data_IF_883596789376
#
_entry.id   IF_883596789376
#
_cell.length_a   1.000
_cell.length_b   1.000
_cell.length_c   1.000
_cell.angle_alpha   90.00
_cell.angle_beta   90.00
_cell.angle_gamma   90.00
#
_symmetry.space_group_name_H-M   'P 1'
#
loop_
_entity.id
_entity.type
_entity.pdbx_description
1 polymer ?
#
# COMPACT_ATOMS: atom_id res chain seq x y z
N UNK A 1 -29.38 2.86 12.11
CA UNK A 1 -29.39 3.67 11.16
C UNK A 1 -30.23 4.72 11.01
N UNK A 2 -30.15 5.51 9.93
CA UNK A 2 -30.71 7.12 9.53
C UNK A 2 -32.19 6.11 8.91
N UNK A 3 -33.37 6.66 9.01
CA UNK A 3 -34.77 6.78 8.59
C UNK A 3 -33.87 7.01 6.77
N UNK A 4 -34.50 5.68 5.96
CA UNK A 4 -34.34 6.25 4.65
C UNK A 4 -35.45 7.06 3.66
N UNK A 5 -34.84 7.68 2.81
CA UNK A 5 -36.49 9.09 2.26
C UNK A 5 -35.96 8.87 0.74
N UNK A 6 -36.93 9.23 0.25
CA UNK A 6 -37.01 8.73 -1.26
C UNK A 6 -36.29 9.93 -2.25
N UNK A 7 -35.39 10.28 -3.08
CA UNK A 7 -35.00 11.18 -3.93
C UNK A 7 -34.92 10.89 -5.23
N UNK A 8 -34.85 11.89 -5.99
CA UNK A 8 -34.87 11.48 -7.44
C UNK A 8 -33.51 12.04 -7.89
N UNK A 9 -32.69 11.40 -8.53
CA UNK A 9 -31.38 11.90 -9.16
C UNK A 9 -31.56 11.62 -10.90
N UNK A 10 -31.51 12.61 -10.79
CA UNK A 10 -31.42 12.90 -12.55
C UNK A 10 -32.87 11.85 -13.51
N UNK A 11 -34.00 11.93 -12.96
CA UNK A 11 -34.76 11.27 -13.31
C UNK A 11 -35.08 9.81 -12.46
N UNK A 12 -34.31 9.22 -12.14
CA UNK A 12 -34.14 7.70 -11.49
C UNK A 12 -34.70 8.04 -9.96
N UNK A 13 -35.72 7.01 -9.46
CA UNK A 13 -36.28 7.13 -7.99
C UNK A 13 -34.74 6.14 -6.98
N UNK A 14 -34.48 7.33 -5.81
CA UNK A 14 -33.43 5.99 -5.02
C UNK A 14 -33.49 6.21 -4.01
N UNK A 15 -33.22 5.52 -2.78
CA UNK A 15 -33.26 5.91 -1.40
C UNK A 15 -31.77 6.35 -0.52
N UNK A 16 -32.07 7.21 0.40
CA UNK A 16 -30.55 7.45 0.81
C UNK A 16 -31.00 7.94 2.18
N UNK A 17 -30.02 7.67 3.23
CA UNK A 17 -30.05 7.83 4.68
C UNK A 17 -30.56 9.57 4.58
N UNK A 18 -31.52 10.02 5.25
CA UNK A 18 -32.16 11.37 5.86
C UNK A 18 -31.22 12.35 6.93
N UNK A 19 -30.31 13.31 5.98
CA UNK A 19 -29.35 13.74 6.52
C UNK A 19 -28.11 13.97 6.19
N UNK A 20 -27.87 12.86 5.40
CA UNK A 20 -26.56 12.18 4.99
C UNK A 20 -25.83 13.45 3.93
N UNK A 21 -24.58 13.35 3.76
CA UNK A 21 -24.74 14.31 2.51
C UNK A 21 -24.66 13.58 0.99
N UNK A 22 -25.73 14.67 0.25
CA UNK A 22 -25.70 13.46 -1.24
C UNK A 22 -24.56 13.48 -1.77
N UNK A 23 -23.62 14.14 -1.83
CA UNK A 23 -22.07 13.45 -2.49
C UNK A 23 -22.04 12.40 -2.22
N UNK A 24 -21.87 11.62 -1.19
CA UNK A 24 -21.57 10.20 -0.97
C UNK A 24 -23.08 9.46 -1.00
N UNK A 25 -23.98 9.78 -1.29
CA UNK A 25 -24.77 8.88 -2.20
C UNK A 25 -24.48 9.00 -3.37
N UNK A 26 -23.82 10.12 -3.78
CA UNK A 26 -23.89 10.37 -5.72
C UNK A 26 -22.52 9.22 -5.77
N UNK A 27 -21.55 8.93 -4.95
CA UNK A 27 -20.61 8.51 -5.16
C UNK A 27 -20.83 7.02 -5.09
N UNK A 28 -21.64 6.79 -4.30
CA UNK A 28 -21.87 5.38 -3.46
C UNK A 28 -22.57 4.40 -4.28
N UNK A 29 -23.77 5.63 -5.27
CA UNK A 29 -24.28 5.01 -6.70
C UNK A 29 -23.52 5.04 -8.12
N UNK A 30 -22.02 5.09 -7.54
CA UNK A 30 -21.65 5.92 -9.02
C UNK A 30 -21.36 6.41 -10.04
N UNK A 31 -22.69 7.77 -9.20
CA UNK A 31 -23.11 8.72 -10.64
C UNK A 31 -21.88 9.98 -10.28
N UNK A 32 -21.31 10.15 -11.24
CA UNK A 32 -20.22 11.46 -11.89
C UNK A 32 -20.55 12.55 -11.21
N UNK A 33 -19.83 13.33 -10.32
CA UNK A 33 -20.14 14.38 -9.26
C UNK A 33 -18.76 14.78 -9.49
N UNK A 34 -18.05 15.99 -10.36
CA UNK A 34 -16.68 16.40 -10.25
C UNK A 34 -16.55 17.27 -8.56
N UNK A 35 -15.38 17.33 -7.82
CA UNK A 35 -14.78 17.28 -6.62
C UNK A 35 -13.72 17.33 -6.86
N UNK A 36 -13.13 18.92 -6.26
CA UNK A 36 -11.56 19.11 -5.68
C UNK A 36 -11.19 18.51 -3.96
N UNK A 37 -12.27 19.73 -3.07
CA UNK A 37 -12.00 19.53 -1.85
C UNK A 37 -12.85 18.48 -1.03
N UNK A 38 -13.49 17.64 -1.50
CA UNK A 38 -14.54 17.08 -0.93
C UNK A 38 -13.38 15.39 -1.11
N UNK A 39 -13.45 14.78 0.38
CA UNK A 39 -12.88 13.46 0.17
C UNK A 39 -14.08 12.53 1.76
N UNK A 40 -14.34 11.35 1.69
CA UNK A 40 -15.08 10.48 2.25
C UNK A 40 -14.11 10.78 3.50
N UNK A 41 -13.07 10.34 3.72
CA UNK A 41 -12.23 10.66 4.86
C UNK A 41 -12.24 11.60 5.50
N UNK A 42 -12.60 12.70 4.57
CA UNK A 42 -12.33 14.48 5.32
C UNK A 42 -13.63 15.39 5.33
N UNK A 43 -14.35 14.60 4.93
CA UNK A 43 -15.83 15.23 4.64
C UNK A 43 -15.77 16.53 3.86
N UNK A 44 -16.36 17.47 4.14
CA UNK A 44 -17.22 18.36 3.67
C UNK A 44 -16.23 19.89 4.18
N UNK A 45 -16.17 20.41 3.08
CA UNK A 45 -15.37 21.91 2.98
C UNK A 45 -16.00 22.81 2.55
N UNK A 46 -16.35 22.75 0.79
CA UNK A 46 -17.13 23.83 0.09
C UNK A 46 -16.45 24.38 -0.62
N UNK A 47 -15.03 25.08 -0.75
CA UNK A 47 -14.24 25.69 -0.95
C UNK A 47 -13.91 25.61 -2.79
N UNK A 48 -14.05 24.77 -3.07
CA UNK A 48 -13.65 24.66 -4.81
C UNK A 48 -15.14 25.07 -5.60
N UNK A 49 -16.18 24.49 -4.89
CA UNK A 49 -17.40 24.20 -5.49
C UNK A 49 -17.57 23.39 -6.48
N UNK A 50 -16.79 22.90 -7.36
CA UNK A 50 -17.08 21.83 -8.62
C UNK A 50 -18.08 21.07 -8.15
N UNK A 51 -18.89 20.98 -7.37
CA UNK A 51 -19.44 19.54 -7.19
C UNK A 51 -21.10 20.41 -6.89
N UNK A 52 -21.41 21.14 -7.66
CA UNK A 52 -22.24 21.72 -8.22
C UNK A 52 -23.41 21.12 -8.47
N UNK A 53 -24.86 21.16 -8.06
CA UNK A 53 -25.39 20.49 -8.66
C UNK A 53 -26.81 21.49 -8.33
N UNK A 54 -28.42 20.60 -9.40
CA UNK A 54 -29.64 21.68 -9.09
C UNK A 54 -30.53 20.74 -8.52
N UNK A 55 -30.98 21.41 -7.30
CA UNK A 55 -31.61 21.13 -6.48
C UNK A 55 -33.48 21.14 -6.82
N UNK A 56 -34.43 20.98 -7.46
CA UNK A 56 -35.91 21.24 -7.68
C UNK A 56 -36.06 22.42 -6.10
N UNK A 57 -36.64 23.38 -6.99
CA UNK A 57 -37.32 24.60 -5.85
C UNK A 57 -36.15 25.60 -5.37
N UNK A 58 -34.97 25.57 -5.74
CA UNK A 58 -33.79 25.75 -5.25
C UNK A 58 -33.46 26.96 -6.29
N UNK A 59 -33.35 28.52 -6.02
CA UNK A 59 -32.85 29.43 -7.06
C UNK A 59 -31.37 29.06 -7.87
N UNK A 60 -30.75 28.43 -7.23
CA UNK A 60 -29.11 28.89 -7.54
C UNK A 60 -28.89 27.13 -7.30
N UNK A 61 -28.00 26.59 -8.00
CA UNK A 61 -26.94 25.61 -7.41
C UNK A 61 -26.49 25.26 -6.45
N UNK A 62 -26.73 23.79 -6.14
CA UNK A 62 -25.88 23.83 -4.52
C UNK A 62 -24.75 22.80 -4.19
N UNK A 63 -23.65 23.15 -3.44
CA UNK A 63 -22.56 22.37 -3.47
C UNK A 63 -23.11 21.08 -2.51
N UNK A 64 -22.78 19.54 -3.86
CA UNK A 64 -23.45 18.68 -3.10
C UNK A 64 -22.77 18.28 -1.74
N UNK A 65 -21.62 18.37 -1.40
CA UNK A 65 -20.97 18.53 -0.68
C UNK A 65 -21.55 18.85 0.95
N UNK A 66 -21.91 19.48 0.56
CA UNK A 66 -22.72 20.00 1.86
C UNK A 66 -24.11 20.02 1.96
N UNK A 67 -24.73 19.30 1.36
CA UNK A 67 -26.11 19.45 0.84
C UNK A 67 -26.33 17.91 1.83
N UNK A 68 -27.50 18.44 2.73
CA UNK A 68 -28.21 17.15 3.96
C UNK A 68 -29.40 16.16 2.45
N UNK A 69 -29.33 15.21 2.23
CA UNK A 69 -30.57 14.67 1.98
C UNK A 69 -31.80 14.78 2.53
N UNK A 70 -32.81 15.19 1.97
CA UNK A 70 -34.20 15.03 2.47
C UNK A 70 -35.19 14.45 1.45
N UNK A 71 -36.34 14.27 2.25
CA UNK A 71 -37.58 13.38 1.54
C UNK A 71 -38.04 14.15 0.66
N UNK A 72 -38.47 13.58 -0.92
CA UNK A 72 -39.02 14.29 -1.99
C UNK A 72 -38.05 15.27 -2.65
N UNK A 73 -36.12 14.97 -2.36
CA UNK A 73 -35.52 15.57 -2.76
C UNK A 73 -35.26 15.70 -4.46
N UNK A 74 -35.34 16.41 -5.36
CA UNK A 74 -35.03 16.03 -6.77
C UNK A 74 -34.37 16.60 -7.40
N UNK A 75 -33.13 16.19 -7.56
CA UNK A 75 -31.53 16.65 -7.98
C UNK A 75 -31.29 16.29 -9.60
N UNK A 76 -30.48 17.53 -10.21
CA UNK A 76 -29.81 17.15 -11.35
C UNK A 76 -28.46 17.54 -11.05
N UNK A 77 -28.14 16.39 -11.59
CA UNK A 77 -26.22 15.99 -12.27
C UNK A 77 -26.10 16.58 -13.05
N UNK A 78 -26.79 16.73 -14.15
CA UNK A 78 -26.33 17.11 -15.67
C UNK A 78 -26.81 17.63 -16.08
N UNK A 79 -27.18 18.71 -17.29
CA UNK A 79 -27.99 19.48 -17.59
C UNK A 79 -26.96 21.14 -18.08
N UNK A 80 -27.60 21.85 -19.03
CA UNK A 80 -26.78 22.99 -19.81
C UNK A 80 -26.42 24.08 -18.88
N UNK A 81 -27.23 24.39 -17.58
CA UNK A 81 -27.12 25.29 -16.59
C UNK A 81 -25.90 24.63 -15.74
N UNK A 82 -25.79 23.61 -15.14
CA UNK A 82 -24.85 22.72 -14.55
C UNK A 82 -23.67 23.11 -15.49
N UNK A 83 -23.47 22.15 -16.58
CA UNK A 83 -22.19 22.39 -17.23
C UNK A 83 -21.44 23.65 -17.41
N UNK A 84 -22.50 24.63 -17.54
CA UNK A 84 -22.16 26.34 -17.50
C UNK A 84 -21.17 26.79 -16.57
N UNK A 85 -21.88 26.35 -15.41
CA UNK A 85 -21.57 26.81 -13.89
C UNK A 85 -20.39 25.63 -13.53
N UNK A 86 -20.03 24.78 -14.11
CA UNK A 86 -18.63 23.93 -14.07
C UNK A 86 -17.55 24.41 -14.64
N UNK A 87 -18.34 24.97 -15.91
CA UNK A 87 -16.97 25.68 -16.60
C UNK A 87 -16.21 27.02 -16.04
N UNK A 88 -17.50 27.40 -15.61
CA UNK A 88 -17.07 28.58 -15.34
C UNK A 88 -16.11 28.39 -13.65
N UNK A 89 -16.78 27.58 -12.67
CA UNK A 89 -15.42 27.34 -11.91
C UNK A 89 -14.43 26.79 -12.45
N UNK A 90 -14.49 25.91 -13.26
CA UNK A 90 -13.04 25.52 -13.65
C UNK A 90 -12.24 26.92 -14.30
N UNK A 91 -12.64 27.70 -14.77
CA UNK A 91 -11.70 28.92 -15.17
C UNK A 91 -11.27 29.66 -14.27
N UNK A 92 -12.06 29.56 -13.21
CA UNK A 92 -11.63 30.34 -11.85
C UNK A 92 -10.15 29.21 -11.17
N UNK A 93 -10.71 28.18 -11.02
CA UNK A 93 -9.25 27.34 -10.99
C UNK A 93 -8.23 26.87 -11.97
N UNK A 94 -8.22 27.19 -12.76
CA UNK A 94 -7.04 27.25 -14.15
C UNK A 94 -6.30 29.21 -13.86
N UNK A 95 -7.16 30.11 -13.76
CA UNK A 95 -6.85 31.24 -13.17
C UNK A 95 -5.36 31.82 -13.43
N UNK A 96 -4.45 31.31 -11.96
CA UNK A 96 -3.44 31.20 -11.47
C UNK A 96 -2.31 29.91 -11.63
N UNK A 97 -3.35 28.64 -11.93
CA UNK A 97 -2.67 27.02 -12.30
C UNK A 97 -1.59 27.43 -14.31
N UNK A 98 -0.32 26.69 -13.45
CA UNK A 98 0.37 27.09 -15.00
C UNK A 98 0.33 26.02 -15.44
N UNK A 99 1.00 25.98 -16.52
CA UNK A 99 0.80 25.33 -18.20
C UNK A 99 2.13 24.44 -17.96
N UNK A 100 1.94 23.29 -16.58
CA UNK A 100 3.02 22.49 -16.50
C UNK A 100 2.61 21.01 -17.13
N UNK A 101 1.37 20.97 -17.23
CA UNK A 101 1.46 19.31 -17.22
C UNK A 101 2.37 18.26 -18.46
N UNK A 102 2.78 19.16 -19.19
CA UNK A 102 4.28 18.31 -19.75
C UNK A 102 5.46 17.69 -18.76
N UNK A 103 5.55 18.34 -17.68
CA UNK A 103 6.51 17.95 -16.80
C UNK A 103 5.71 17.69 -15.41
N UNK A 104 4.66 17.86 -15.51
CA UNK A 104 3.65 17.69 -14.34
C UNK A 104 3.32 16.09 -13.69
N UNK A 105 4.09 15.81 -13.02
CA UNK A 105 4.29 14.25 -12.49
C UNK A 105 3.05 13.33 -12.40
N UNK A 106 2.12 14.32 -11.69
CA UNK A 106 0.33 13.58 -11.64
C UNK A 106 -0.33 13.59 -13.18
N UNK A 107 0.03 14.16 -14.70
CA UNK A 107 -0.26 13.93 -15.73
C UNK A 107 -0.75 12.37 -15.68
N UNK A 108 -1.86 11.99 -16.54
CA UNK A 108 -2.24 10.83 -16.38
C UNK A 108 -3.06 10.44 -15.34
N UNK A 109 -2.92 11.53 -14.28
CA UNK A 109 -3.60 10.89 -13.09
C UNK A 109 -3.93 12.18 -12.55
N UNK A 110 -4.44 13.11 -13.13
CA UNK A 110 -4.67 14.75 -12.35
C UNK A 110 -6.23 14.75 -12.44
N UNK A 111 -6.97 15.23 -11.31
CA UNK A 111 -8.77 15.48 -11.52
C UNK A 111 -8.57 16.81 -12.54
N UNK A 112 -7.77 17.58 -12.28
CA UNK A 112 -8.25 18.94 -12.76
C UNK A 112 -8.14 18.52 -14.19
N UNK A 113 -7.08 17.66 -14.72
CA UNK A 113 -6.83 17.34 -16.15
C UNK A 113 -8.16 16.47 -16.66
N UNK A 114 -8.56 15.74 -16.09
CA UNK A 114 -10.43 15.05 -16.42
C UNK A 114 -11.08 16.04 -16.72
N UNK A 115 -11.20 16.83 -15.51
CA UNK A 115 -12.77 17.83 -15.50
C UNK A 115 -12.46 18.89 -16.66
N UNK A 116 -11.07 19.20 -16.56
CA UNK A 116 -11.01 19.98 -17.78
C UNK A 116 -10.87 19.10 -19.38
N UNK A 117 -10.77 18.09 -19.52
CA UNK A 117 -11.51 17.18 -20.69
C UNK A 117 -12.69 16.84 -20.80
N UNK A 118 -13.75 16.77 -19.91
CA UNK A 118 -15.00 17.29 -19.56
C UNK A 118 -15.63 18.31 -20.28
N UNK A 119 -15.25 19.37 -19.33
CA UNK A 119 -16.27 20.63 -19.27
C UNK A 119 -15.19 21.96 -19.57
N UNK A 120 -14.16 21.65 -20.15
CA UNK A 120 -13.01 22.64 -20.17
C UNK A 120 -12.15 23.08 -21.40
N UNK A 121 -13.12 23.04 -22.96
CA UNK A 121 -12.40 22.41 -24.09
C UNK A 121 -13.09 23.94 -24.36
N UNK A 122 -12.31 25.32 -23.52
CA UNK A 122 -12.56 26.30 -24.23
C UNK A 122 -11.11 27.39 -24.14
N UNK A 123 -11.28 28.72 -24.74
CA UNK A 123 -10.41 29.66 -25.17
C UNK A 123 -9.87 30.25 -23.69
N UNK A 124 -8.68 30.24 -23.01
CA UNK A 124 -8.68 30.82 -22.28
C UNK A 124 -8.43 32.40 -22.39
N UNK A 125 -9.26 32.86 -21.60
CA UNK A 125 -9.25 34.62 -21.77
C UNK A 125 -8.28 35.12 -20.97
N UNK A 126 -7.35 34.75 -20.05
CA UNK A 126 -6.60 35.52 -19.02
C UNK A 126 -4.86 35.18 -19.82
N UNK A 127 -4.11 36.46 -19.86
CA UNK A 127 -2.92 36.46 -20.54
C UNK A 127 -2.14 36.01 -19.24
N UNK A 128 -1.04 34.72 -20.06
CA UNK A 128 -0.06 34.11 -19.33
C UNK A 128 0.86 34.91 -18.31
N UNK A 129 1.57 36.27 -18.92
CA UNK A 129 2.07 37.35 -18.08
C UNK A 129 1.39 37.73 -16.94
N UNK A 130 0.36 37.81 -16.99
CA UNK A 130 -0.93 38.05 -15.89
C UNK A 130 -1.09 36.74 -14.56
N UNK A 131 -0.47 35.78 -14.79
CA UNK A 131 -0.72 34.65 -13.68
C UNK A 131 -0.14 35.08 -12.48
N UNK A 132 -0.23 34.79 -11.78
CA UNK A 132 0.11 34.41 -9.96
C UNK A 132 1.34 33.92 -9.88
N UNK A 133 2.58 34.00 -10.14
CA UNK A 133 3.53 33.04 -9.50
C UNK A 133 3.40 32.57 -8.07
N UNK A 134 4.33 31.34 -8.06
CA UNK A 134 4.59 30.62 -6.63
C UNK A 134 5.83 30.02 -6.48
N UNK A 135 6.63 29.11 -5.64
CA UNK A 135 7.28 28.85 -5.50
C UNK A 135 7.08 26.82 -6.09
N UNK A 136 7.71 26.61 -6.58
CA UNK A 136 8.08 25.12 -7.30
C UNK A 136 9.23 24.89 -6.06
N UNK A 137 9.38 22.85 -6.29
CA UNK A 137 10.05 22.09 -5.80
C UNK A 137 10.20 22.99 -4.06
N UNK A 138 9.13 22.92 -3.27
CA UNK A 138 9.87 23.46 -1.74
C UNK A 138 9.52 21.25 -1.72
N UNK A 139 10.90 21.66 -0.52
CA UNK A 139 10.82 20.43 0.12
C UNK A 139 9.80 20.45 1.49
N UNK A 140 8.99 19.25 1.69
CA UNK A 140 8.16 19.57 2.86
C UNK A 140 8.62 18.95 4.03
N UNK A 141 9.45 18.17 4.02
CA UNK A 141 9.58 16.64 4.75
C UNK A 141 9.07 15.68 4.38
N UNK A 142 9.15 14.37 4.93
CA UNK A 142 8.75 13.00 4.86
C UNK A 142 8.41 12.60 3.57
N UNK A 143 9.24 12.84 2.33
CA UNK A 143 9.55 12.70 0.77
C UNK A 143 8.35 13.11 0.33
N UNK A 144 8.18 14.09 1.03
CA UNK A 144 6.50 15.11 0.26
C UNK A 144 7.49 16.33 -0.69
N UNK A 145 7.32 16.64 -1.76
CA UNK A 145 7.34 18.02 -2.60
C UNK A 145 6.19 18.71 -2.31
N UNK A 146 6.27 19.56 -2.46
CA UNK A 146 5.30 20.89 -2.59
C UNK A 146 5.57 21.62 -4.18
N UNK A 147 4.54 21.87 -5.22
CA UNK A 147 4.74 22.73 -6.04
C UNK A 147 3.53 23.51 -5.74
N UNK A 148 3.49 25.10 -5.18
CA UNK A 148 2.34 25.92 -4.78
C UNK A 148 1.77 26.11 -6.01
N UNK A 149 2.23 26.56 -7.22
CA UNK A 149 1.79 27.25 -8.24
C UNK A 149 0.82 25.80 -8.89
N UNK A 150 0.84 24.66 -8.89
CA UNK A 150 -0.20 23.67 -9.02
C UNK A 150 -1.27 23.24 -8.46
N UNK A 151 -1.16 24.14 -6.95
CA UNK A 151 -2.20 23.53 -5.77
C UNK A 151 -3.30 24.87 -6.73
N UNK A 152 -4.25 23.89 -6.50
CA UNK A 152 -6.03 24.20 -6.21
C UNK A 152 -6.53 24.58 -5.36
N UNK A 153 -5.84 25.11 -3.94
CA UNK A 153 -6.27 25.40 -2.82
C UNK A 153 -7.69 24.65 -1.84
N UNK A 154 -7.90 22.88 -2.46
CA UNK A 154 -8.48 22.45 -2.12
C UNK A 154 -8.79 21.88 -0.40
N UNK A 155 -7.55 22.57 0.36
CA UNK A 155 -7.52 22.23 2.08
C UNK A 155 -7.50 20.79 1.98
N UNK A 156 -7.46 20.09 1.19
CA UNK A 156 -7.25 18.14 1.71
C UNK A 156 -6.04 18.06 2.84
N UNK A 157 -5.25 18.50 1.94
CA UNK A 157 -3.89 18.10 2.97
C UNK A 157 -3.56 18.96 4.30
N UNK A 158 -4.18 19.97 4.56
CA UNK A 158 -4.14 20.89 5.57
C UNK A 158 -5.41 20.10 6.14
N UNK A 159 -6.62 19.90 6.13
CA UNK A 159 -7.93 19.02 6.97
C UNK A 159 -7.27 17.95 7.49
N UNK A 160 -6.07 16.82 6.15
CA UNK A 160 -5.63 15.83 7.08
C UNK A 160 -4.51 16.28 7.93
N UNK A 161 -3.64 16.99 7.95
CA UNK A 161 -2.95 16.96 9.35
C UNK A 161 -3.19 17.65 10.48
N UNK A 162 -4.48 18.49 10.64
CA UNK A 162 -5.59 18.58 11.50
C UNK A 162 -6.48 17.85 12.02
N UNK A 163 -7.20 17.18 11.57
CA UNK A 163 -8.02 16.02 11.56
C UNK A 163 -7.41 14.75 12.10
N UNK A 164 -6.78 14.12 10.83
CA UNK A 164 -6.11 12.60 11.40
C UNK A 164 -5.58 12.59 11.83
N UNK A 165 -3.68 13.12 11.55
CA UNK A 165 -2.80 13.43 12.43
C UNK A 165 -2.41 13.92 13.48
N UNK A 166 -3.07 15.06 13.57
CA UNK A 166 -3.25 16.25 14.67
C UNK A 166 -1.95 16.85 14.36
N UNK A 167 -1.15 16.70 13.79
CA UNK A 167 0.48 17.39 13.73
C UNK A 167 0.26 18.48 13.30
N UNK A 168 -0.88 19.59 12.29
CA UNK A 168 -1.20 20.66 12.08
C UNK A 168 0.32 21.63 11.36
N UNK A 169 1.02 20.50 10.67
CA UNK A 169 2.48 21.08 10.05
C UNK A 169 1.59 21.94 9.05
N UNK A 170 0.69 21.43 8.21
CA UNK A 170 0.62 22.31 7.21
C UNK A 170 -0.60 23.24 7.55
N UNK A 171 -0.45 24.30 6.38
CA UNK A 171 -1.48 25.55 6.70
C UNK A 171 -1.51 26.56 5.07
N UNK A 172 -2.62 27.32 5.08
CA UNK A 172 -3.03 28.21 4.19
C UNK A 172 -2.21 29.41 4.58
N UNK A 173 -0.69 29.73 3.94
CA UNK A 173 -0.46 31.23 4.24
C UNK A 173 -0.79 31.88 3.43
N UNK A 174 -0.85 33.62 3.18
CA UNK A 174 -1.43 34.59 2.61
C UNK A 174 -3.20 34.49 2.30
N UNK A 175 -3.22 35.60 1.76
CA UNK A 175 -4.94 35.75 1.28
C UNK A 175 -5.29 35.56 -0.31
N UNK A 176 -6.58 35.66 -0.42
CA UNK A 176 -7.29 35.73 -1.75
C UNK A 176 -6.61 35.11 -2.64
N UNK A 177 -6.26 35.29 -3.88
CA UNK A 177 -5.15 34.75 -4.85
C UNK A 177 -3.71 34.71 -4.86
N UNK A 178 -3.53 35.06 -3.34
CA UNK A 178 -1.95 35.07 -3.44
C UNK A 178 -2.31 34.18 -2.03
N UNK A 179 -2.94 33.52 -2.13
CA UNK A 179 -3.14 32.29 -0.68
C UNK A 179 -1.80 30.88 -1.87
N UNK A 180 -1.23 30.44 -0.69
CA UNK A 180 -0.55 28.70 -0.78
C UNK A 180 -0.25 28.35 0.38
N UNK A 181 -0.53 26.54 -0.12
CA UNK A 181 -0.06 25.86 1.11
C UNK A 181 1.16 25.78 1.62
N UNK A 182 1.71 25.90 2.78
CA UNK A 182 3.18 25.97 3.34
C UNK A 182 3.24 25.07 4.75
N UNK A 183 4.21 24.89 5.02
CA UNK A 183 4.40 24.47 6.36
C UNK A 183 4.38 25.64 7.53
N UNK A 184 4.42 25.39 8.72
CA UNK A 184 4.42 25.66 9.89
C UNK A 184 6.10 26.44 10.06
N UNK A 185 7.05 27.53 9.80
CA UNK A 185 7.94 27.57 10.44
C UNK A 185 8.67 27.31 11.51
N UNK A 186 9.88 26.32 10.70
CA UNK A 186 10.60 25.55 11.89
C UNK A 186 9.89 24.27 11.92
N UNK A 187 8.41 23.93 11.05
CA UNK A 187 7.76 22.64 11.71
C UNK A 187 7.19 22.14 10.29
N UNK A 188 8.75 21.11 9.65
CA UNK A 188 8.45 20.46 8.13
C UNK A 188 7.00 19.04 8.65
N UNK A 189 6.92 18.89 7.53
CA UNK A 189 6.37 17.53 7.85
C UNK A 189 7.07 16.12 8.14
N UNK A 190 6.46 15.95 9.52
CA UNK A 190 7.39 14.75 10.66
C UNK A 190 6.43 14.01 10.92
N UNK A 191 5.30 12.95 10.36
CA UNK A 191 4.61 12.26 11.03
C UNK A 191 4.50 11.04 10.53
N UNK A 192 4.18 9.76 10.96
CA UNK A 192 4.56 8.56 10.13
C UNK A 192 3.19 8.34 9.03
N UNK A 193 2.87 9.29 8.90
CA UNK A 193 1.25 9.21 7.79
C UNK A 193 1.54 10.18 6.48
N UNK A 194 2.41 11.25 6.48
CA UNK A 194 2.95 12.79 5.94
C UNK A 194 2.59 12.45 4.69
N UNK A 195 2.90 11.12 3.58
CA UNK A 195 3.18 10.54 1.94
C UNK A 195 1.37 10.62 2.14
N UNK A 196 0.68 10.38 2.66
CA UNK A 196 -1.11 10.24 2.14
C UNK A 196 -1.48 11.31 1.58
N UNK A 197 -0.49 12.63 2.19
CA UNK A 197 -1.15 13.84 1.60
C UNK A 197 -0.80 14.05 -0.10
N UNK A 198 0.08 12.95 -0.54
CA UNK A 198 0.31 12.91 -1.96
C UNK A 198 -0.96 12.28 -2.16
N UNK A 199 -1.21 10.97 -2.21
CA UNK A 199 -3.08 10.53 -2.50
C UNK A 199 -4.26 11.40 -2.28
N UNK A 200 -3.98 12.37 -1.52
CA UNK A 200 -5.42 12.96 -1.31
C UNK A 200 -5.17 14.34 -2.30
N UNK A 201 -4.08 14.66 -2.68
CA UNK A 201 -4.12 15.79 -3.57
C UNK A 201 -4.43 15.50 -4.80
N UNK A 202 -5.47 16.41 -5.41
CA UNK A 202 -6.37 15.88 -6.81
C UNK A 202 -5.53 16.59 -7.53
N UNK A 203 -4.36 17.12 -8.06
CA UNK A 203 -3.80 17.80 -8.73
C UNK A 203 -1.91 17.68 -8.43
N UNK A 204 -0.95 17.90 -9.40
CA UNK A 204 0.61 17.90 -8.85
C UNK A 204 1.18 18.52 -8.54
N UNK A 205 0.45 18.86 -7.05
CA UNK A 205 0.66 20.56 -6.33
C UNK A 205 1.95 19.17 -5.04
N UNK A 206 1.56 18.38 -4.48
CA UNK A 206 2.24 17.45 -3.39
C UNK A 206 2.52 16.39 -4.43
N UNK A 207 3.51 15.65 -4.02
CA UNK A 207 4.39 14.69 -4.97
C UNK A 207 5.51 14.07 -4.62
N UNK A 208 5.04 12.76 -4.58
CA UNK A 208 6.33 11.60 -3.47
C UNK A 208 7.51 12.31 -4.33
N UNK A 209 8.68 12.26 -3.60
CA UNK A 209 9.80 12.64 -3.73
C UNK A 209 11.05 11.68 -4.77
N UNK A 210 10.73 9.98 -4.37
CA UNK A 210 11.07 9.02 -4.54
C UNK A 210 10.64 8.57 -5.62
N UNK A 211 9.27 8.96 -6.51
CA UNK A 211 8.58 8.70 -7.45
C UNK A 211 9.00 9.61 -8.60
N UNK A 212 8.44 10.53 -8.70
CA UNK A 212 8.44 12.27 -9.28
C UNK A 212 9.68 11.88 -10.59
N UNK A 213 9.37 12.42 -11.58
CA UNK A 213 10.14 12.10 -12.67
C UNK A 213 10.38 10.84 -13.01
N UNK A 214 10.23 9.47 -12.15
CA UNK A 214 10.88 8.24 -12.67
C UNK A 214 10.29 7.51 -13.94
N UNK A 215 8.50 7.44 -13.61
CA UNK A 215 8.06 7.15 -14.64
C UNK A 215 6.67 8.11 -14.96
N UNK A 216 5.96 7.63 -15.85
CA UNK A 216 4.73 8.02 -16.44
C UNK A 216 3.81 7.08 -16.04
N UNK A 217 2.40 7.60 -15.68
CA UNK A 217 1.04 6.94 -15.05
C UNK A 217 0.64 5.58 -15.66
N UNK A 218 0.62 6.27 -17.45
CA UNK A 218 0.08 5.38 -18.18
C UNK A 218 1.28 4.21 -18.92
N UNK A 219 2.36 4.08 -18.46
CA UNK A 219 3.33 2.73 -18.37
C UNK A 219 3.52 2.37 -17.30
N UNK A 220 2.61 2.32 -16.45
CA UNK A 220 2.78 1.25 -15.06
C UNK A 220 1.42 0.59 -15.34
N UNK A 221 1.96 -0.76 -15.17
CA UNK A 221 0.74 -2.08 -14.06
C UNK A 221 0.21 -1.61 -12.58
N UNK A 222 -0.72 -2.19 -12.84
CA UNK A 222 -1.09 -1.85 -11.10
C UNK A 222 -1.74 -2.99 -10.95
N UNK A 223 -1.63 -4.09 -9.74
CA UNK A 223 -2.22 -4.63 -9.08
C UNK A 223 -2.73 -4.80 -7.34
N UNK A 224 -3.66 -5.40 -7.13
CA UNK A 224 -4.14 -5.20 -5.75
C UNK A 224 -3.17 -5.97 -4.60
N UNK A 225 -2.89 -5.49 -3.57
CA UNK A 225 -1.58 -6.63 -2.74
C UNK A 225 -2.24 -5.88 -1.12
N UNK A 226 -1.59 -6.44 -0.33
CA UNK A 226 -1.33 -5.90 0.92
C UNK A 226 -0.12 -5.37 1.09
N UNK A 227 0.01 -4.90 2.20
CA UNK A 227 1.12 -4.22 2.49
C UNK A 227 1.86 -5.10 3.81
N UNK A 228 3.09 -5.71 3.76
CA UNK A 228 3.85 -6.57 4.55
C UNK A 228 4.96 -6.20 5.58
N UNK A 229 4.46 -5.19 6.31
CA UNK A 229 5.13 -4.22 6.60
C UNK A 229 4.69 -4.15 8.62
N UNK A 230 3.25 -4.76 8.80
CA UNK A 230 3.18 -4.79 9.98
C UNK A 230 1.70 -5.72 9.87
N UNK A 231 1.68 -6.39 11.02
CA UNK A 231 0.09 -6.72 10.91
C UNK A 231 -1.15 -6.69 11.31
N UNK A 232 -1.27 -5.47 11.05
CA UNK A 232 -2.38 -4.51 10.14
C UNK A 232 -2.76 -5.14 8.61
N UNK A 233 -1.87 -5.63 8.11
CA UNK A 233 -1.99 -5.70 6.55
C UNK A 233 -2.84 -4.97 5.55
N UNK A 234 -2.40 -3.73 5.75
CA UNK A 234 -3.21 -2.57 5.12
C UNK A 234 -3.10 -2.80 3.35
N UNK A 235 -4.51 -2.95 3.00
CA UNK A 235 -4.54 -3.11 1.72
C UNK A 235 -4.06 -1.83 0.68
N UNK A 236 -3.39 -2.80 -0.17
CA UNK A 236 -2.57 -1.53 -1.36
C UNK A 236 -2.70 -1.39 -2.79
N UNK A 237 -2.29 -0.58 -3.76
CA UNK A 237 -2.04 -0.79 -4.94
C UNK A 237 -0.45 -1.31 -4.93
N UNK A 238 -0.74 -2.08 -5.92
CA UNK A 238 1.51 -1.84 -6.62
C UNK A 238 1.14 -1.63 -7.66
N UNK A 239 2.35 -0.33 -7.87
CA UNK A 239 2.37 0.34 -9.12
C UNK A 239 3.71 -0.37 -9.63
N UNK A 240 3.89 -0.92 -10.84
CA UNK A 240 5.05 -1.56 -11.44
C UNK A 240 5.48 -1.50 -12.58
N UNK A 241 6.48 -1.87 -13.54
CA UNK A 241 6.89 -1.80 -14.66
C UNK A 241 7.57 -2.96 -15.19
N UNK A 242 7.49 -4.03 -16.04
CA UNK A 242 8.91 -4.80 -16.54
C UNK A 242 8.82 -3.63 -17.96
N UNK A 243 10.04 -3.29 -17.70
CA UNK A 243 11.03 -2.45 -19.00
C UNK A 243 11.75 -3.93 -20.28
N UNK A 244 11.70 -3.10 -21.09
CA UNK A 244 12.08 -4.24 -22.39
C UNK A 244 13.57 -4.55 -22.09
N UNK A 245 13.47 -5.95 -21.75
CA UNK A 245 15.00 -7.14 -21.34
C UNK A 245 15.38 -7.08 -20.16
N UNK A 246 14.25 -5.81 -18.95
CA UNK A 246 14.57 -6.15 -17.35
C UNK A 246 13.69 -6.74 -16.48
N UNK A 247 13.55 -7.05 -15.64
CA UNK A 247 13.37 -7.34 -14.51
C UNK A 247 11.93 -6.34 -14.42
N UNK A 248 10.55 -6.74 -13.90
CA UNK A 248 9.90 -5.64 -13.37
C UNK A 248 9.62 -5.25 -11.99
N UNK A 249 10.24 -4.11 -12.06
CA UNK A 249 10.73 -3.02 -10.62
C UNK A 249 9.27 -2.21 -10.32
N UNK A 250 9.21 -2.33 -8.33
CA UNK A 250 7.82 -1.94 -8.21
C UNK A 250 8.33 -0.25 -8.29
N UNK A 251 7.67 0.51 -8.61
CA UNK A 251 8.05 1.94 -9.02
C UNK A 251 6.94 2.65 -7.18
N UNK A 252 5.66 2.55 -6.60
CA UNK A 252 5.47 2.68 -5.71
C UNK A 252 4.26 1.97 -4.90
N UNK A 253 4.10 2.41 -3.79
CA UNK A 253 2.76 1.93 -3.30
C UNK A 253 2.43 3.02 -2.81
N UNK A 254 0.85 2.57 -3.10
CA UNK A 254 -0.48 3.43 -2.72
C UNK A 254 -1.82 2.97 -1.76
N UNK A 255 -2.33 3.42 -1.27
CA UNK A 255 -3.22 3.15 -0.33
C UNK A 255 -4.48 2.53 -1.53
N UNK A 256 -5.18 1.03 -0.74
CA UNK A 256 -5.74 0.76 -1.87
C UNK A 256 -7.32 0.79 -0.24
N UNK A 257 -8.39 1.39 -0.92
CA UNK A 257 -9.51 1.31 0.06
C UNK A 257 -10.52 0.43 0.74
N UNK A 258 -10.11 -0.03 2.17
CA UNK A 258 -10.31 -0.77 3.14
C UNK A 258 -11.22 -0.64 4.24
N UNK A 259 -12.51 -0.35 4.52
CA UNK A 259 -12.86 0.51 5.51
C UNK A 259 -13.14 -0.39 6.72
N UNK A 260 -12.99 -1.88 6.51
CA UNK A 260 -12.50 -2.76 7.87
C UNK A 260 -11.03 -2.85 8.14
N UNK A 261 -10.08 -2.36 7.35
CA UNK A 261 -8.51 -2.00 7.26
C UNK A 261 -8.25 -0.77 7.81
N UNK A 262 -7.47 -0.43 6.87
CA UNK A 262 -6.79 0.62 6.45
C UNK A 262 -7.79 2.18 6.35
N UNK A 263 -8.62 2.00 5.93
CA UNK A 263 -9.98 3.35 5.70
C UNK A 263 -9.55 3.69 4.08
N UNK A 264 -8.75 4.74 4.00
CA UNK A 264 -8.34 5.38 2.61
C UNK A 264 -6.70 5.69 3.14
N UNK A 265 -5.81 5.01 4.09
CA UNK A 265 -4.70 5.70 4.20
C UNK A 265 -3.47 4.03 4.36
N UNK A 266 -2.45 4.76 4.30
CA UNK A 266 -1.68 3.67 4.75
C UNK A 266 0.01 4.49 5.66
N UNK A 267 0.38 3.83 6.75
CA UNK A 267 1.67 4.67 7.12
C UNK A 267 3.05 4.73 6.06
N UNK A 268 3.88 5.60 5.71
CA UNK A 268 5.15 5.96 5.40
C UNK A 268 5.85 5.07 5.08
N UNK A 269 6.26 4.18 6.54
CA UNK A 269 7.26 3.05 6.27
C UNK A 269 6.81 1.50 5.16
N UNK A 270 5.75 1.69 5.78
CA UNK A 270 5.08 0.26 4.77
C UNK A 270 5.33 1.23 3.46
N UNK A 271 4.75 2.24 3.39
CA UNK A 271 4.90 3.14 1.82
C UNK A 271 6.15 2.90 0.85
N UNK A 272 7.17 2.80 1.65
CA UNK A 272 8.76 3.10 1.32
C UNK A 272 8.97 1.35 1.55
N UNK A 273 8.36 0.96 1.90
CA UNK A 273 9.26 -1.04 2.53
C UNK A 273 9.36 -1.09 0.77
N UNK A 274 8.99 -1.15 -0.21
CA UNK A 274 9.08 -1.31 -1.61
C UNK A 274 10.65 -1.56 -2.21
N UNK A 275 11.54 -0.31 -1.41
CA UNK A 275 12.94 -0.45 -1.43
C UNK A 275 13.42 -1.43 -2.04
N UNK A 276 13.04 -2.65 -0.35
CA UNK A 276 13.91 -3.40 0.18
C UNK A 276 13.62 -4.54 -0.81
N UNK A 277 12.30 -4.59 -1.35
CA UNK A 277 11.85 -5.71 -2.55
C UNK A 277 12.55 -5.60 -4.09
N UNK A 278 13.67 -4.06 -4.13
CA UNK A 278 14.26 -3.68 -5.68
C UNK A 278 15.65 -3.74 -5.14
N UNK A 279 15.95 -3.55 -3.89
CA UNK A 279 17.57 -3.29 -3.58
C UNK A 279 18.09 -4.33 -3.02
N UNK A 280 17.17 -5.31 -2.00
CA UNK A 280 18.33 -6.95 -1.30
C UNK A 280 17.56 -7.89 -1.26
N UNK A 281 17.20 -8.08 -2.29
CA UNK A 281 16.82 -9.54 -3.23
C UNK A 281 17.52 -10.69 -2.91
N UNK A 282 17.73 -11.68 -2.17
CA UNK A 282 18.72 -12.86 -2.15
C UNK A 282 18.11 -13.03 -3.62
N UNK A 283 19.43 -13.79 -4.43
CA UNK A 283 18.90 -14.42 -6.03
C UNK A 283 19.78 -15.87 -6.13
N UNK A 284 20.86 -16.15 -5.09
CA UNK A 284 21.49 -17.10 -5.10
C UNK A 284 21.07 -18.62 -4.51
N UNK A 285 21.54 -19.08 -5.09
CA UNK A 285 21.47 -20.74 -4.50
C UNK A 285 22.94 -21.13 -4.31
N UNK A 286 23.05 -21.79 -3.26
CA UNK A 286 23.94 -22.11 -2.32
C UNK A 286 24.30 -22.87 -1.47
N UNK A 287 25.39 -24.00 -1.92
CA UNK A 287 25.64 -25.46 -0.89
C UNK A 287 27.11 -25.31 -0.74
N UNK A 288 27.01 -25.35 0.61
CA UNK A 288 28.42 -25.69 1.20
C UNK A 288 30.15 -24.75 0.68
N UNK A 289 29.32 -23.18 0.51
CA UNK A 289 29.40 -21.69 0.31
C UNK A 289 30.36 -21.51 -1.13
N UNK A 290 29.61 -22.54 -1.97
CA UNK A 290 29.57 -22.61 -3.42
C UNK A 290 28.51 -22.40 -4.10
N UNK A 291 28.09 -21.76 -5.52
CA UNK A 291 26.81 -21.21 -6.22
C UNK A 291 26.51 -22.88 -6.73
N UNK A 292 25.46 -23.18 -6.98
CA UNK A 292 24.22 -24.15 -7.74
C UNK A 292 23.31 -24.21 -7.95
N UNK A 293 23.13 -25.32 -8.59
CA UNK A 293 21.40 -25.03 -9.25
C UNK A 293 20.76 -25.90 -8.56
N UNK A 294 19.48 -25.26 -8.76
CA UNK A 294 18.25 -26.22 -7.85
C UNK A 294 18.13 -27.27 -7.42
N UNK A 295 18.19 -28.48 -8.53
CA UNK A 295 18.38 -29.85 -8.63
C UNK A 295 19.57 -30.39 -7.39
N UNK A 296 20.33 -29.58 -7.81
CA UNK A 296 21.67 -30.27 -6.96
C UNK A 296 21.67 -29.70 -5.28
N UNK A 297 20.56 -28.42 -5.31
CA UNK A 297 20.54 -28.38 -3.57
C UNK A 297 19.75 -29.15 -3.46
N UNK A 298 18.24 -29.16 -3.38
CA UNK A 298 17.34 -30.25 -3.13
C UNK A 298 17.64 -31.35 -2.99
N UNK A 299 18.62 -32.04 -3.79
CA UNK A 299 18.99 -33.56 -3.21
C UNK A 299 20.13 -33.47 -2.22
N UNK A 300 21.06 -32.34 -1.87
CA UNK A 300 21.58 -31.96 -0.97
C UNK A 300 20.53 -32.35 0.21
N UNK A 301 19.83 -31.20 -0.02
CA UNK A 301 18.83 -31.15 1.14
C UNK A 301 18.16 -31.95 1.65
N UNK A 302 17.83 -33.45 0.75
CA UNK A 302 17.12 -34.69 0.88
C UNK A 302 17.77 -35.06 1.62
N UNK A 303 19.28 -35.29 1.55
CA UNK A 303 20.61 -36.08 2.07
C UNK A 303 20.57 -35.72 3.64
N UNK A 304 20.34 -33.96 3.83
CA UNK A 304 20.23 -33.99 5.00
C UNK A 304 19.34 -34.25 6.11
N UNK A 305 18.44 -33.77 5.18
CA UNK A 305 16.96 -34.54 6.18
C UNK A 305 16.50 -35.72 6.30
N UNK A 306 17.51 -36.77 5.08
CA UNK A 306 17.16 -38.34 5.88
C UNK A 306 18.46 -38.74 6.65
N UNK A 307 19.32 -37.99 6.74
CA UNK A 307 20.72 -38.35 7.71
C UNK A 307 20.09 -37.79 9.37
N UNK A 308 19.74 -36.52 9.60
CA UNK A 308 19.07 -35.90 10.94
C UNK A 308 17.98 -36.15 11.44
N UNK A 309 18.10 -36.90 12.38
CA UNK A 309 16.51 -37.23 12.84
C UNK A 309 16.29 -35.96 13.69
N UNK A 310 17.31 -35.01 14.38
CA UNK A 310 17.15 -34.13 15.14
C UNK A 310 17.00 -32.89 14.35
N UNK A 311 15.21 -32.16 13.87
CA UNK A 311 15.76 -31.77 12.94
C UNK A 311 14.29 -30.26 13.41
N UNK A 312 14.66 -28.99 13.54
CA UNK A 312 14.14 -27.80 13.98
C UNK A 312 13.70 -27.13 12.88
N UNK A 313 12.15 -27.02 12.62
CA UNK A 313 12.18 -25.85 11.42
C UNK A 313 11.48 -24.79 12.14
N UNK A 314 12.38 -23.45 11.50
CA UNK A 314 11.54 -21.81 12.00
C UNK A 314 11.01 -21.94 10.69
N UNK A 315 10.25 -21.01 11.33
CA UNK A 315 9.47 -19.96 9.81
C UNK A 315 8.88 -18.82 10.09
N UNK A 316 8.36 -18.14 9.07
CA UNK A 316 8.29 -16.66 9.70
C UNK A 316 7.20 -16.35 9.94
N UNK A 317 6.72 -15.65 10.11
CA UNK A 317 4.95 -14.78 10.20
C UNK A 317 4.74 -14.14 8.90
N UNK A 318 5.60 -14.02 8.42
CA UNK A 318 5.28 -13.54 7.13
C UNK A 318 4.93 -14.51 5.70
N UNK A 319 4.89 -15.61 5.83
CA UNK A 319 5.00 -16.36 4.45
C UNK A 319 3.16 -16.64 4.43
N UNK A 320 2.78 -16.94 3.51
CA UNK A 320 1.33 -17.25 2.99
C UNK A 320 0.55 -18.13 3.84
N UNK A 321 -0.54 -18.54 4.53
CA UNK A 321 -1.15 -19.76 5.01
C UNK A 321 -0.82 -20.67 4.35
N UNK A 322 -1.07 -20.81 3.12
CA UNK A 322 -0.75 -22.16 2.27
C UNK A 322 0.73 -22.08 2.78
N UNK A 323 1.59 -21.64 2.30
CA UNK A 323 2.95 -22.05 2.55
C UNK A 323 3.68 -22.36 4.07
N UNK A 324 2.61 -21.95 5.20
CA UNK A 324 2.76 -22.43 6.20
C UNK A 324 2.21 -23.71 6.92
N UNK A 325 0.97 -23.72 5.99
CA UNK A 325 0.42 -25.38 5.96
C UNK A 325 1.21 -26.34 5.42
N UNK A 326 1.84 -25.96 4.06
CA UNK A 326 2.21 -27.48 3.64
C UNK A 326 3.94 -27.55 4.48
N UNK A 327 4.38 -26.52 4.79
CA UNK A 327 6.21 -26.86 6.07
C UNK A 327 5.34 -27.51 6.80
N UNK A 328 4.03 -27.39 7.58
CA UNK A 328 3.15 -27.80 8.87
C UNK A 328 3.50 -29.43 8.56
N UNK A 329 2.90 -29.81 6.90
CA UNK A 329 2.63 -31.25 6.33
C UNK A 329 3.67 -31.62 6.18
N UNK A 330 4.56 -31.24 5.56
CA UNK A 330 6.29 -31.72 5.60
C UNK A 330 6.71 -31.62 7.00
N UNK A 331 7.03 -31.07 8.15
CA UNK A 331 7.06 -31.19 9.23
C UNK A 331 6.15 -32.46 9.82
N UNK A 332 5.51 -32.50 9.91
CA UNK A 332 4.34 -33.61 10.12
C UNK A 332 5.17 -35.02 9.58
N UNK A 333 5.11 -35.18 8.09
CA UNK A 333 5.52 -36.23 7.40
C UNK A 333 6.98 -36.83 7.55
N UNK A 334 7.54 -36.07 8.46
CA UNK A 334 9.34 -35.73 8.29
C UNK A 334 9.21 -36.51 9.83
N UNK A 335 8.58 -36.01 10.74
CA UNK A 335 8.64 -35.60 12.05
C UNK A 335 9.73 -34.68 12.73
N UNK A 336 9.50 -33.59 12.47
CA UNK A 336 10.06 -32.46 12.33
C UNK A 336 9.24 -31.83 13.21
N UNK A 337 10.29 -30.97 14.48
CA UNK A 337 9.89 -30.10 15.44
C UNK A 337 9.38 -28.71 14.38
N UNK A 338 8.51 -27.83 14.82
CA UNK A 338 8.39 -26.76 13.98
C UNK A 338 7.91 -25.31 14.95
N UNK A 339 8.81 -24.70 14.64
CA UNK A 339 8.31 -22.86 15.51
C UNK A 339 8.12 -22.18 14.24
N UNK A 340 7.32 -20.94 15.15
CA UNK A 340 7.28 -19.84 14.54
C UNK A 340 7.83 -18.46 15.43
N UNK A 341 8.35 -19.04 16.51
CA UNK A 341 9.28 -18.04 17.01
C UNK A 341 10.26 -16.77 16.43
N UNK A 342 9.86 -15.77 16.79
CA UNK A 342 10.25 -14.59 16.11
C UNK A 342 10.24 -13.22 16.71
N UNK A 343 10.79 -12.62 18.11
CA UNK A 343 10.87 -11.81 19.06
C UNK A 343 11.29 -10.72 18.27
N UNK A 344 11.99 -10.64 17.09
CA UNK A 344 12.48 -9.53 16.49
C UNK A 344 11.80 -9.16 15.58
N UNK A 345 10.63 -9.35 15.63
CA UNK A 345 9.59 -8.89 14.45
C UNK A 345 8.93 -7.84 15.48
N UNK A 346 8.39 -7.91 16.86
CA UNK A 346 7.80 -7.18 17.57
C UNK A 346 8.71 -6.05 17.74
N UNK A 347 7.88 -4.84 17.39
CA UNK A 347 8.46 -3.47 17.85
C UNK A 347 7.50 -2.59 18.58
N UNK A 348 7.55 -2.56 19.87
CA UNK A 348 6.60 -1.63 20.27
C UNK A 348 6.75 -0.47 20.89
N UNK A 349 7.86 0.81 20.09
CA UNK A 349 7.98 1.81 19.75
C UNK A 349 7.32 2.16 18.07
N UNK A 350 7.24 1.37 17.27
CA UNK A 350 6.44 1.17 16.09
C UNK A 350 4.94 1.85 16.38
N UNK A 351 4.11 0.85 17.07
CA UNK A 351 3.19 0.72 17.22
C UNK A 351 2.43 2.63 17.35
N UNK A 352 1.28 1.80 16.88
CA UNK A 352 0.29 3.56 17.40
C UNK A 352 -1.37 3.26 17.89
N UNK A 353 -2.62 3.94 18.10
CA UNK A 353 -3.85 4.02 18.11
C UNK A 353 -4.16 3.89 16.85
N UNK A 354 -3.78 3.84 15.29
CA UNK A 354 -4.15 4.16 14.23
C UNK A 354 -3.85 2.85 13.39
N UNK A 355 -3.01 2.96 12.62
CA UNK A 355 -2.96 2.21 11.63
C UNK A 355 -1.49 1.04 12.04
N UNK A 356 -0.30 1.09 12.45
CA UNK A 356 1.04 1.12 12.96
C UNK A 356 0.72 0.13 14.06
N UNK A 357 0.60 -1.18 13.83
CA UNK A 357 1.05 -2.56 15.02
C UNK A 357 2.36 -2.77 15.12
N UNK A 358 2.49 -3.25 16.53
CA UNK A 358 3.87 -3.42 17.03
C UNK A 358 4.53 -4.78 16.16
N UNK A 359 3.47 -6.05 16.21
CA UNK A 359 3.99 -7.10 15.14
C UNK A 359 4.52 -6.79 13.64
N UNK A 360 5.66 -6.60 13.27
CA UNK A 360 6.12 -6.02 12.15
C UNK A 360 5.49 -7.66 10.84
N UNK A 361 5.29 -8.31 11.44
CA UNK A 361 4.51 -9.41 10.34
C UNK A 361 3.08 -9.69 9.89
N UNK A 362 2.37 -9.70 8.60
CA UNK A 362 1.69 -9.84 8.21
C UNK A 362 0.55 -11.02 8.36
N UNK A 363 1.04 -11.93 8.48
CA UNK A 363 0.49 -13.10 9.19
C UNK A 363 0.84 -13.84 10.01
N UNK A 364 0.85 -13.46 11.25
CA UNK A 364 1.24 -14.21 12.72
C UNK A 364 -0.06 -14.54 13.15
N UNK A 365 -1.00 -13.94 13.07
CA UNK A 365 -2.74 -14.64 13.66
C UNK A 365 -2.72 -16.12 12.98
N UNK A 366 -2.41 -16.66 11.39
CA UNK A 366 -2.13 -17.99 11.14
C UNK A 366 -1.18 -18.99 11.95
N UNK A 367 -0.36 -18.97 13.05
CA UNK A 367 -0.08 -19.30 13.42
C UNK A 367 -1.14 -20.49 14.88
N UNK A 368 -1.38 -19.22 15.05
CA UNK A 368 -2.89 -19.81 15.89
C UNK A 368 -3.74 -20.76 14.87
N UNK A 369 -4.24 -20.63 14.16
CA UNK A 369 -5.16 -21.40 13.40
C UNK A 369 -4.32 -22.19 12.76
N UNK A 370 -3.33 -22.19 12.44
CA UNK A 370 -2.31 -23.58 12.24
C UNK A 370 -1.64 -24.19 13.70
N UNK A 371 -2.12 -24.22 14.60
CA UNK A 371 -1.46 -24.69 15.85
C UNK A 371 0.33 -24.79 15.55
N UNK A 372 0.66 -23.85 15.62
CA UNK A 372 2.04 -23.85 14.91
C UNK A 372 2.71 -22.76 16.53
N UNK A 373 3.52 -23.36 17.12
CA UNK A 373 4.39 -22.53 18.64
C UNK A 373 5.12 -21.70 18.12
N UNK A 374 5.13 -20.66 18.63
CA UNK A 374 6.21 -19.42 18.75
C UNK A 374 5.99 -18.93 20.02
N UNK A 375 6.16 -19.75 21.08
CA UNK A 375 6.99 -19.26 22.53
C UNK A 375 8.23 -19.46 22.79
N UNK A 376 9.09 -19.01 23.55
CA UNK A 376 10.45 -18.71 23.73
C UNK A 376 11.02 -20.11 24.50
N UNK A 377 10.13 -20.98 25.13
CA UNK A 377 10.52 -21.92 26.12
C UNK A 377 10.42 -23.31 24.98
N UNK A 378 9.30 -23.34 24.19
CA UNK A 378 9.12 -24.56 23.00
C UNK A 378 10.47 -24.43 22.40
N UNK A 379 10.84 -23.17 21.72
CA UNK A 379 11.73 -22.82 20.09
C UNK A 379 12.84 -23.43 21.19
N UNK A 380 13.48 -22.93 22.17
CA UNK A 380 14.86 -22.74 23.42
C UNK A 380 14.87 -24.67 23.62
N UNK A 381 13.77 -25.29 23.68
CA UNK A 381 14.09 -26.74 24.26
C UNK A 381 14.46 -27.47 22.73
N UNK A 382 13.58 -27.10 21.70
CA UNK A 382 13.70 -27.73 20.36
C UNK A 382 15.31 -27.35 19.83
N UNK A 383 15.31 -26.20 19.45
CA UNK A 383 16.43 -25.46 19.48
C UNK A 383 18.16 -26.42 19.59
N UNK A 384 18.24 -26.18 20.96
CA UNK A 384 19.05 -26.89 21.98
C UNK A 384 18.90 -28.43 21.54
N UNK A 385 18.09 -29.40 21.49
CA UNK A 385 18.03 -30.69 20.98
C UNK A 385 18.23 -31.31 19.65
N UNK A 386 18.47 -30.09 18.49
CA UNK A 386 18.32 -30.24 17.35
C UNK A 386 19.79 -29.87 16.91
N UNK A 387 20.27 -31.05 15.57
CA UNK A 387 21.27 -30.87 15.01
C UNK A 387 21.41 -30.42 14.08
N UNK A 388 20.20 -30.25 12.87
CA UNK A 388 19.70 -29.62 11.74
C UNK A 388 18.78 -28.74 11.86
N UNK A 389 19.05 -27.11 11.31
CA UNK A 389 17.72 -26.22 11.76
C UNK A 389 17.81 -25.54 10.48
N UNK A 390 16.33 -26.05 9.69
CA UNK A 390 15.75 -25.55 8.50
C UNK A 390 15.06 -24.05 9.31
N UNK A 391 15.46 -22.79 8.00
CA UNK A 391 15.19 -22.02 8.22
C UNK A 391 14.39 -21.56 7.17
N UNK A 392 13.01 -21.07 7.38
CA UNK A 392 12.34 -20.26 5.82
C UNK A 392 11.55 -18.75 6.28
N UNK A 393 12.32 -17.95 5.93
CA UNK A 393 12.17 -16.29 5.55
C UNK A 393 12.45 -15.63 7.01
N UNK A 394 12.86 -16.47 8.17
CA UNK A 394 12.91 -15.96 9.26
C UNK A 394 14.19 -15.75 10.02
N UNK A 395 14.46 -14.38 10.62
CA UNK A 395 15.56 -13.43 10.31
C UNK A 395 16.06 -13.61 12.27
N UNK A 396 15.17 -14.21 12.80
CA UNK A 396 16.28 -14.50 14.00
C UNK A 396 17.55 -14.60 14.70
N UNK A 397 18.00 -15.34 13.59
CA UNK A 397 19.40 -15.60 14.04
C UNK A 397 20.79 -14.36 13.27
N UNK A 398 19.98 -13.55 12.24
CA UNK A 398 20.60 -11.96 12.16
C UNK A 398 21.18 -11.60 13.53
N UNK A 399 20.90 -11.28 14.44
CA UNK A 399 21.16 -11.27 15.50
C UNK A 399 21.84 -12.04 16.71
N UNK A 400 21.13 -13.85 16.15
CA UNK A 400 22.16 -14.94 17.65
C UNK A 400 22.84 -15.35 17.01
N UNK A 401 23.35 -15.23 16.07
CA UNK A 401 24.06 -16.50 14.76
C UNK A 401 25.10 -17.32 15.43
N UNK A 402 25.64 -17.18 16.93
CA UNK A 402 25.89 -17.79 17.68
C UNK A 402 25.18 -19.26 18.02
N UNK A 403 24.17 -19.12 17.71
CA UNK A 403 23.05 -20.02 18.39
C UNK A 403 23.28 -21.45 17.37
N UNK A 404 23.77 -21.02 16.80
CA UNK A 404 24.01 -21.52 15.71
C UNK A 404 25.25 -22.78 15.37
N UNK A 405 26.43 -22.53 15.94
CA UNK A 405 27.36 -22.98 16.38
C UNK A 405 27.52 -24.68 16.64
N UNK A 406 27.99 -25.55 15.99
CA UNK A 406 27.93 -26.67 15.80
C UNK A 406 26.65 -27.76 15.30
N UNK A 407 25.94 -26.63 14.57
CA UNK A 407 24.86 -27.03 13.83
C UNK A 407 24.88 -26.96 12.17
N UNK A 408 23.84 -28.20 11.62
CA UNK A 408 23.58 -27.83 10.16
C UNK A 408 22.75 -26.69 9.81
N UNK A 409 22.54 -25.71 9.54
CA UNK A 409 21.82 -25.03 8.92
C UNK A 409 21.56 -24.99 7.14
N UNK A 410 20.13 -25.12 7.27
CA UNK A 410 19.44 -24.83 5.51
C UNK A 410 18.67 -23.64 5.20
N UNK A 411 18.77 -22.77 4.82
CA UNK A 411 18.02 -21.82 5.22
C UNK A 411 17.33 -21.45 3.44
N UNK A 412 15.98 -20.50 3.65
CA UNK A 412 15.11 -20.25 2.53
C UNK A 412 14.97 -18.65 2.69
N UNK A 413 15.50 -17.78 2.36
CA UNK A 413 15.31 -16.73 2.43
C UNK A 413 14.76 -15.91 0.76
N UNK A 414 13.95 -14.73 1.21
CA UNK A 414 13.80 -13.84 0.27
C UNK A 414 14.84 -13.13 0.28
N UNK A 415 15.19 -12.30 1.36
CA UNK A 415 16.09 -11.16 0.87
C UNK A 415 17.64 -11.38 1.86
N UNK A 416 18.27 -10.59 1.02
CA UNK A 416 19.71 -10.52 2.11
C UNK A 416 19.82 -10.45 3.49
N UNK A 417 20.52 -11.27 4.21
CA UNK A 417 20.27 -10.68 5.59
C UNK A 417 21.78 -11.89 6.30
N UNK A 418 22.20 -11.84 7.45
CA UNK A 418 23.24 -12.17 8.13
C UNK A 418 23.34 -13.93 8.16
N UNK A 419 22.13 -14.28 8.48
CA UNK A 419 21.91 -15.94 8.41
C UNK A 419 22.34 -16.93 7.29
N UNK A 420 22.43 -15.81 6.05
CA UNK A 420 22.44 -16.25 4.70
C UNK A 420 24.40 -16.96 4.47
N UNK A 421 25.24 -16.29 5.90
CA UNK A 421 26.94 -16.82 6.05
C UNK A 421 27.00 -17.76 6.83
N UNK A 422 26.27 -18.12 7.21
CA UNK A 422 26.05 -19.67 8.57
C UNK A 422 25.84 -20.61 7.72
N UNK A 423 24.68 -20.20 6.48
CA UNK A 423 24.23 -21.67 5.98
C UNK A 423 24.88 -22.75 5.62
N UNK A 424 24.98 -23.57 5.59
CA UNK A 424 25.27 -25.04 4.77
C UNK A 424 24.63 -25.04 3.75
N UNK A 425 23.57 -24.47 3.62
CA UNK A 425 22.36 -24.89 2.18
C UNK A 425 21.86 -23.52 2.42
N UNK A 426 21.61 -22.86 1.16
CA UNK A 426 20.28 -21.18 1.26
C UNK A 426 20.22 -21.37 -0.35
N UNK A 427 18.40 -21.16 -0.47
CA UNK A 427 18.18 -20.67 -1.34
C UNK A 427 17.32 -19.73 -1.78
N UNK A 428 17.40 -19.01 -2.55
CA UNK A 428 16.17 -18.19 -3.01
C UNK A 428 15.14 -18.32 -2.92
N UNK A 429 14.33 -18.02 -2.61
CA UNK A 429 12.84 -17.64 -2.81
C UNK A 429 11.83 -16.69 -3.56
N UNK A 430 10.90 -16.74 -3.79
CA UNK A 430 10.02 -15.74 -4.59
C UNK A 430 9.66 -15.05 -3.32
N UNK A 431 9.69 -13.91 -3.48
CA UNK A 431 9.45 -12.46 -2.36
C UNK A 431 7.70 -12.49 -2.24
N UNK A 432 6.98 -11.78 -1.35
CA UNK A 432 5.89 -11.70 -0.92
C UNK A 432 5.28 -11.13 -1.88
N UNK A 433 5.80 -10.14 -2.87
CA UNK A 433 5.06 -9.94 -4.23
C UNK A 433 5.23 -10.86 -5.11
N UNK A 434 6.11 -11.25 -4.96
CA UNK A 434 6.00 -12.48 -6.24
C UNK A 434 5.38 -13.53 -6.52
N UNK A 435 4.37 -14.07 -4.86
CA UNK A 435 3.87 -14.48 -4.96
C UNK A 435 2.16 -14.45 -4.23
N UNK A 436 1.53 -15.26 -4.60
CA UNK A 436 -0.04 -15.41 -4.29
C UNK A 436 -0.18 -16.20 -2.93
N UNK A 437 -0.79 -15.63 -2.33
CA UNK A 437 -1.56 -16.51 -0.91
C UNK A 437 -2.83 -15.79 -0.49
N UNK A 438 -2.76 -16.27 1.06
CA UNK A 438 -4.20 -15.90 1.64
C UNK A 438 -3.04 -15.65 3.46
N UNK A 439 -3.53 -14.16 3.77
CA UNK A 439 -2.83 -13.61 5.04
C UNK A 439 -4.05 -13.63 6.14
N UNK A 440 -3.50 -13.48 6.84
CA UNK A 440 -4.75 -13.07 8.38
C UNK A 440 -4.40 -12.10 9.23
N UNK A 441 -4.77 -10.93 9.03
CA UNK A 441 -4.26 -9.78 9.62
C UNK A 441 -4.62 -9.86 11.27
N UNK A 442 -3.92 -9.23 11.86
CA UNK A 442 -4.03 -9.10 13.55
C UNK A 442 -5.51 -8.92 14.14
N UNK A 443 -6.51 -8.37 13.33
CA UNK A 443 -7.87 -8.15 13.57
C UNK A 443 -8.73 -9.49 13.02
N UNK A 444 -8.22 -10.97 12.73
CA UNK A 444 -8.73 -12.05 12.08
C UNK A 444 -9.43 -11.96 10.31
N UNK A 445 -8.86 -10.49 10.04
CA UNK A 445 -9.31 -10.37 8.31
C UNK A 445 -8.76 -11.47 7.84
N UNK A 446 -9.27 -12.21 7.01
CA UNK A 446 -8.68 -13.00 5.55
C UNK A 446 -8.55 -11.97 4.82
N UNK A 447 -7.41 -12.23 3.83
CA UNK A 447 -7.03 -11.21 2.61
C UNK A 447 -6.60 -12.10 1.73
N UNK A 448 -7.07 -12.43 0.24
CA UNK A 448 -6.36 -13.23 -0.89
C UNK A 448 -5.17 -11.81 -1.38
N UNK A 449 -4.04 -12.39 -1.64
CA UNK A 449 -2.88 -11.45 -2.81
C UNK A 449 -3.13 -12.29 -3.67
N UNK A 450 -3.34 -12.03 -5.25
CA UNK A 450 -2.42 -12.42 -6.39
C UNK A 450 -1.40 -11.85 -7.10
N UNK A 451 -0.34 -12.00 -6.90
CA UNK A 451 0.87 -11.72 -7.47
C UNK A 451 0.47 -11.14 -9.21
N UNK A 452 1.01 -9.83 -9.79
CA UNK A 452 1.11 -9.79 -11.35
C UNK A 452 2.72 -9.45 -11.62
N UNK A 453 3.61 -9.66 -10.58
CA UNK A 453 5.14 -9.30 -11.24
C UNK A 453 5.74 -10.04 -12.02
N UNK A 454 5.73 -10.16 -12.87
CA UNK A 454 6.71 -10.74 -14.47
C UNK A 454 8.52 -10.81 -14.14
N UNK A 455 9.14 -11.79 -13.52
CA UNK A 455 10.67 -11.70 -13.68
C UNK A 455 10.88 -12.48 -14.42
N UNK A 456 11.84 -12.20 -15.50
CA UNK A 456 12.76 -13.13 -16.46
C UNK A 456 13.38 -14.23 -15.87
N UNK A 457 14.08 -14.84 -14.78
CA UNK A 457 14.18 -15.99 -13.80
C UNK A 457 13.16 -15.69 -12.72
N UNK A 458 11.67 -15.90 -12.70
CA UNK A 458 11.06 -16.31 -11.32
C UNK A 458 11.99 -17.45 -10.07
N UNK A 459 11.90 -16.79 -9.07
CA UNK A 459 12.47 -17.49 -8.03
C UNK A 459 11.18 -18.48 -7.71
N UNK A 460 11.12 -19.85 -6.99
CA UNK A 460 10.56 -20.93 -6.90
C UNK A 460 9.96 -20.17 -5.32
N UNK A 461 8.62 -20.29 -5.03
CA UNK A 461 8.00 -20.14 -3.79
C UNK A 461 8.12 -21.61 -2.80
N UNK A 462 8.70 -21.49 -1.63
CA UNK A 462 8.79 -22.85 -0.87
C UNK A 462 7.72 -23.67 -0.70
N UNK A 463 6.39 -23.72 -1.17
CA UNK A 463 5.58 -24.65 -1.90
C UNK A 463 6.07 -25.59 -2.62
N UNK A 464 6.58 -25.08 -3.87
CA UNK A 464 6.78 -25.17 -5.17
C UNK A 464 8.44 -26.41 -4.67
N UNK A 465 9.08 -25.60 -3.46
CA UNK A 465 10.68 -26.42 -3.16
C UNK A 465 10.00 -27.94 -2.71
N UNK A 466 9.24 -27.50 -1.64
CA UNK A 466 8.49 -28.65 -0.91
C UNK A 466 7.77 -29.98 -1.95
N UNK A 467 7.19 -29.39 -2.61
CA UNK A 467 6.68 -30.64 -3.96
C UNK A 467 7.98 -31.35 -4.42
N UNK A 468 8.98 -30.80 -4.77
CA UNK A 468 10.29 -31.27 -5.28
C UNK A 468 10.97 -32.14 -4.49
N UNK A 469 10.43 -31.63 -2.83
CA UNK A 469 11.08 -32.82 -1.96
C UNK A 469 10.52 -33.95 -2.02
N UNK A 470 9.16 -33.74 -1.73
CA UNK A 470 7.98 -35.15 -1.53
C UNK A 470 8.35 -35.95 -2.94
N UNK A 471 8.68 -35.61 -4.14
CA UNK A 471 8.86 -36.39 -5.32
C UNK A 471 9.97 -37.25 -5.15
N UNK A 472 10.89 -36.51 -4.51
CA UNK A 472 11.92 -37.13 -4.08
C UNK A 472 11.80 -38.36 -3.08
N UNK A 473 11.66 -38.31 -1.68
CA UNK A 473 11.31 -39.20 -1.10
C UNK A 473 10.28 -39.24 -0.92
N UNK A 474 9.18 -39.90 -1.99
CA UNK A 474 8.35 -40.69 -2.63
C UNK A 474 8.60 -41.53 -3.33
N UNK A 475 10.11 -41.51 -4.32
CA UNK A 475 10.61 -42.26 -5.16
C UNK A 475 11.94 -42.67 -4.96
N UNK A 476 12.19 -42.04 -3.52
CA UNK A 476 13.16 -42.74 -2.63
C UNK A 476 13.19 -43.93 -1.38
N UNK A 477 11.75 -43.87 -1.91
CA UNK A 477 10.91 -45.44 -0.57
C UNK A 477 10.96 -46.55 -1.02
N UNK A 478 11.68 -46.69 -2.42
CA UNK A 478 11.72 -47.67 -2.83
C UNK A 478 12.60 -48.71 -3.03
#
# INVERSE_FOLDING_TARGET
MGELVNITINGMQMQASKGSLLIDKLLDENIHIPHFCYHQALGKDGNCRMCMVEIEGQKRPQIACDTPVKDGMIVRTKGENIEKVRRDILELELINHPIDCPTCDQAGECKLQDYYMESGFYESRINLEAKNHARKRVDLGSNVMLDQERCVLCTRCVRFCSTITKTHELGVISRADHSVIGTFPGRPLNNPYAMNVIDLCPVGALTNKDFRFKQRVWFLETFDAICNGCSKGCNIYVDHRKEKYKDDQIFRFRPRVNKSINGWFMCDEGRLSHHNENENRFEDIIVEKSQTDLPTAIASIFKELTTNKKTLLLLSANLSYEEMLNLKNLASKLNLDISGYSPNTIDENFADDYLRKSDKTSNRASFKELDIDDTKEFFEEKLNNSSLILIVDNNYFDTNIKLLENKKVISFFTHNCATIEHSNISIALASFYEKSGTYINCDGIKQKVVSKMNKNNPKKTITTIIEDLKSMIEKGTI
#
